data_IF_851733363460
#
_entry.id   IF_851733363460
#
_cell.length_a   1.000
_cell.length_b   1.000
_cell.length_c   1.000
_cell.angle_alpha   90.00
_cell.angle_beta   90.00
_cell.angle_gamma   90.00
#
_symmetry.space_group_name_H-M   'P 1'
#
loop_
_entity.id
_entity.type
_entity.pdbx_description
1 polymer ?
#
# COMPACT_ATOMS: atom_id res chain seq x y z
N UNK A 1 0.56 -15.75 32.85
CA UNK A 1 0.90 -14.40 32.83
C UNK A 1 1.12 -14.65 31.58
N UNK A 2 0.36 -13.85 30.43
CA UNK A 2 0.95 -13.40 29.00
C UNK A 2 1.73 -12.22 29.35
N UNK A 3 3.09 -11.70 29.04
CA UNK A 3 4.22 -10.77 28.92
C UNK A 3 3.18 -9.63 28.19
N UNK A 4 3.21 -8.27 28.61
CA UNK A 4 2.89 -7.57 27.70
C UNK A 4 3.94 -6.71 27.00
N UNK A 5 4.78 -7.55 25.92
CA UNK A 5 5.52 -6.83 25.60
C UNK A 5 5.76 -6.68 23.98
N UNK A 6 5.67 -5.32 23.63
CA UNK A 6 5.20 -4.99 22.16
C UNK A 6 6.53 -5.59 21.32
N UNK A 7 5.43 -6.39 20.32
CA UNK A 7 6.21 -6.83 19.38
C UNK A 7 6.05 -5.60 18.14
N UNK A 8 7.02 -6.11 18.05
CA UNK A 8 8.31 -5.08 16.37
C UNK A 8 7.99 -5.90 15.54
N UNK A 9 7.96 -5.91 14.35
CA UNK A 9 8.25 -6.36 13.10
C UNK A 9 9.06 -5.80 12.03
N UNK A 10 9.93 -6.17 11.56
CA UNK A 10 10.47 -5.23 10.56
C UNK A 10 9.89 -5.82 9.23
N UNK A 11 9.71 -4.47 8.68
CA UNK A 11 9.01 -4.97 7.37
C UNK A 11 10.51 -4.10 6.05
N UNK A 12 10.28 -4.64 5.39
CA UNK A 12 11.43 -3.94 3.86
C UNK A 12 10.28 -3.82 2.54
N UNK A 13 10.63 -2.75 2.73
CA UNK A 13 9.38 -1.82 1.26
C UNK A 13 10.32 -2.59 0.22
N UNK A 14 9.89 -3.27 -0.60
CA UNK A 14 10.41 -3.62 -1.67
C UNK A 14 9.81 -3.32 -3.08
N UNK A 15 9.05 -2.88 -2.80
CA UNK A 15 7.97 -1.75 -3.99
C UNK A 15 6.99 -0.41 -3.62
N UNK A 16 7.96 0.64 -3.84
CA UNK A 16 7.46 1.97 -3.74
C UNK A 16 5.97 2.66 -4.55
N UNK A 17 5.60 1.71 -5.80
CA UNK A 17 4.31 1.70 -6.18
C UNK A 17 3.38 0.79 -5.89
N UNK A 18 3.06 0.91 -4.44
CA UNK A 18 1.65 0.52 -4.17
C UNK A 18 0.70 1.45 -4.76
N UNK A 19 -0.48 1.25 -4.96
CA UNK A 19 -2.20 1.29 -5.48
C UNK A 19 -1.84 2.52 -4.38
N UNK A 20 -1.98 3.48 -4.78
CA UNK A 20 -1.79 4.98 -4.19
C UNK A 20 -0.86 5.26 -3.02
N UNK A 21 0.49 4.80 -2.87
CA UNK A 21 1.34 5.00 -2.85
C UNK A 21 2.01 6.31 -3.07
N UNK A 22 2.60 7.49 -1.78
CA UNK A 22 3.48 8.46 -2.35
C UNK A 22 4.86 8.05 -2.91
N UNK A 23 5.00 8.62 -4.39
CA UNK A 23 6.34 8.65 -4.48
C UNK A 23 7.53 9.15 -3.52
N UNK A 24 8.54 8.57 -3.34
CA UNK A 24 9.77 9.61 -2.65
C UNK A 24 10.18 10.26 -4.24
N UNK A 25 10.30 11.74 -4.22
CA UNK A 25 11.31 12.55 -5.29
C UNK A 25 12.40 11.70 -6.01
N UNK A 26 12.31 10.90 -6.76
CA UNK A 26 13.30 10.11 -7.16
C UNK A 26 13.87 11.03 -8.50
N UNK A 27 15.43 11.69 -7.93
CA UNK A 27 16.01 11.85 -8.90
C UNK A 27 16.28 11.05 -9.70
N UNK A 28 16.57 11.55 -11.20
CA UNK A 28 16.98 10.75 -11.97
C UNK A 28 17.91 9.84 -12.26
N UNK A 29 18.37 9.15 -11.37
CA UNK A 29 19.93 8.99 -11.60
C UNK A 29 19.78 7.38 -10.44
N UNK A 30 19.29 7.07 -9.38
CA UNK A 30 19.36 6.23 -8.22
C UNK A 30 18.69 5.00 -8.85
N UNK A 31 19.02 3.63 -8.70
CA UNK A 31 18.99 2.60 -8.86
C UNK A 31 17.28 2.29 -8.32
N UNK A 32 16.36 1.78 -9.04
CA UNK A 32 14.58 1.86 -8.41
C UNK A 32 14.51 0.84 -6.72
N UNK A 33 15.63 -0.01 -6.87
CA UNK A 33 15.65 -0.42 -5.31
C UNK A 33 16.15 0.24 -4.72
N UNK A 34 15.71 0.87 -3.97
CA UNK A 34 16.12 2.04 -2.71
C UNK A 34 14.94 1.36 -1.05
N UNK A 35 15.38 -0.13 -0.94
CA UNK A 35 14.77 -0.84 -0.30
C UNK A 35 14.99 0.19 1.21
N UNK A 36 14.12 0.25 2.15
CA UNK A 36 13.94 0.97 3.27
C UNK A 36 13.61 -0.02 4.18
N UNK A 37 13.83 -0.50 5.46
CA UNK A 37 13.83 -1.34 6.57
C UNK A 37 13.39 -0.55 7.36
N UNK A 38 11.71 -0.44 8.17
CA UNK A 38 11.70 0.12 9.30
C UNK A 38 10.67 -0.81 10.33
N UNK A 39 10.91 -0.58 11.49
CA UNK A 39 10.59 -1.19 12.50
C UNK A 39 9.34 -0.90 13.43
N UNK A 40 8.08 -1.72 12.56
CA UNK A 40 6.71 -1.10 12.55
C UNK A 40 6.15 -1.89 13.81
N UNK A 41 5.13 -1.56 14.77
CA UNK A 41 4.53 -1.74 15.69
C UNK A 41 3.85 -2.55 15.33
N UNK A 42 3.81 -3.86 15.83
CA UNK A 42 2.43 -5.41 14.96
C UNK A 42 1.70 -5.29 16.09
N UNK A 43 0.10 -5.29 15.70
CA UNK A 43 -0.99 -5.18 16.94
C UNK A 43 -1.65 -6.77 15.79
N UNK A 44 -2.78 -7.18 17.06
CA UNK A 44 -3.66 -8.25 16.69
C UNK A 44 -4.74 -7.22 15.93
N UNK A 45 -5.70 -7.83 14.77
CA UNK A 45 -6.32 -6.84 13.88
C UNK A 45 -7.46 -7.40 14.45
N UNK A 46 -7.46 -8.59 15.80
CA UNK A 46 -8.75 -8.92 16.18
C UNK A 46 -10.01 -7.31 16.50
N UNK A 47 -9.63 -6.61 16.97
CA UNK A 47 -10.51 -5.34 16.89
C UNK A 47 -10.58 -4.99 15.63
N UNK A 48 -10.15 -4.81 14.80
CA UNK A 48 -10.69 -5.11 13.25
C UNK A 48 -11.67 -5.98 12.25
N UNK A 49 -11.88 -6.93 13.38
CA UNK A 49 -12.53 -8.21 12.82
C UNK A 49 -11.67 -9.33 12.03
N UNK A 50 -10.58 -8.79 11.92
CA UNK A 50 -9.29 -9.85 10.85
C UNK A 50 -8.50 -10.78 12.11
N UNK A 51 -8.15 -11.95 11.68
CA UNK A 51 -7.59 -13.12 12.68
C UNK A 51 -5.91 -12.46 12.17
N UNK A 52 -5.86 -11.74 10.75
CA UNK A 52 -4.43 -10.87 10.88
C UNK A 52 -3.62 -10.43 12.28
N UNK A 53 -2.34 -9.84 12.09
CA UNK A 53 -1.40 -8.44 12.02
C UNK A 53 -1.38 -7.69 11.38
N UNK A 54 -1.72 -6.71 11.82
CA UNK A 54 -1.90 -5.18 11.41
C UNK A 54 -1.02 -4.35 12.08
N UNK A 55 -0.50 -3.23 11.47
CA UNK A 55 0.14 -2.28 11.24
C UNK A 55 -0.73 -1.01 10.89
N UNK A 56 -0.01 0.12 11.60
CA UNK A 56 -0.74 1.39 11.11
C UNK A 56 0.95 2.27 10.60
N UNK A 57 0.55 3.09 9.50
CA UNK A 57 1.81 3.63 9.26
C UNK A 57 1.13 4.79 8.57
N UNK A 58 2.06 5.57 8.35
CA UNK A 58 1.68 7.22 7.76
C UNK A 58 1.90 7.08 6.39
N UNK A 59 1.29 7.92 4.97
CA UNK A 59 1.23 8.25 4.36
C UNK A 59 1.17 9.06 3.91
N UNK A 60 1.79 9.46 3.10
CA UNK A 60 1.86 11.01 2.36
C UNK A 60 2.12 12.53 3.07
N UNK A 61 2.07 13.65 2.63
CA UNK A 61 2.27 14.62 3.20
C UNK A 61 1.59 16.08 3.33
N UNK A 62 0.88 16.26 3.83
CA UNK A 62 0.88 15.81 5.64
C UNK A 62 0.45 14.12 6.09
N UNK A 63 0.85 13.68 6.44
CA UNK A 63 1.11 12.23 6.96
C UNK A 63 -0.51 11.90 7.02
N UNK A 64 -0.99 10.91 6.54
CA UNK A 64 -2.48 10.16 6.60
C UNK A 64 -1.99 8.93 7.21
N UNK A 65 -2.69 8.53 8.62
CA UNK A 65 -2.39 7.15 8.93
C UNK A 65 -3.27 6.56 8.41
N UNK A 66 -2.69 4.97 7.48
CA UNK A 66 -3.08 3.80 7.67
C UNK A 66 -2.83 2.50 7.98
N UNK A 67 -4.02 1.92 8.31
CA UNK A 67 -4.00 0.68 9.23
C UNK A 67 -3.90 -0.49 8.05
N UNK A 68 -3.16 -1.36 7.78
CA UNK A 68 -2.72 -2.59 6.88
C UNK A 68 -2.82 -3.64 7.48
N UNK A 69 -3.02 -4.61 6.77
CA UNK A 69 -2.70 -6.11 6.97
C UNK A 69 -1.57 -6.75 6.84
N UNK A 70 -0.86 -7.42 7.36
CA UNK A 70 0.15 -7.45 7.02
C UNK A 70 -0.03 -8.85 6.41
N UNK A 71 0.42 -8.96 4.96
CA UNK A 71 0.43 -10.49 3.90
C UNK A 71 1.93 -10.13 3.71
N UNK A 72 2.55 -11.14 4.35
CA UNK A 72 4.15 -11.95 3.22
C UNK A 72 3.42 -12.93 2.19
N UNK A 73 2.28 -13.49 1.75
CA UNK A 73 1.98 -14.50 0.70
C UNK A 73 2.06 -13.63 -0.38
N UNK A 74 2.10 -12.15 -0.34
CA UNK A 74 1.88 -11.27 -2.12
C UNK A 74 2.57 -10.31 -1.89
N UNK A 75 3.11 -9.66 -2.86
CA UNK A 75 3.98 -8.62 -3.40
C UNK A 75 3.89 -7.60 -3.07
N UNK A 76 2.27 -7.17 -3.51
CA UNK A 76 1.31 -5.93 -3.62
C UNK A 76 1.17 -5.32 -2.30
N UNK A 77 1.31 -3.93 -1.86
CA UNK A 77 0.71 -3.05 -1.04
C UNK A 77 0.03 -2.33 -1.47
N UNK A 78 -1.41 -2.01 -0.80
CA UNK A 78 -2.44 -1.59 -1.29
C UNK A 78 -3.22 -0.33 -0.13
N UNK A 79 -3.61 0.24 -0.36
CA UNK A 79 -4.83 0.65 0.49
C UNK A 79 -6.14 1.17 -0.20
N UNK A 80 -7.40 1.46 -0.01
CA UNK A 80 -8.25 2.04 0.00
C UNK A 80 -8.27 3.84 -0.44
N UNK A 81 -8.55 4.04 -1.69
CA UNK A 81 -8.07 5.75 -1.87
C UNK A 81 -9.30 6.55 -2.44
N UNK A 82 -9.46 7.83 -1.72
CA UNK A 82 -10.27 8.70 -2.22
C UNK A 82 -10.55 9.00 -4.30
N UNK A 83 -11.31 9.56 -5.01
CA UNK A 83 -12.56 8.74 -4.80
C UNK A 83 -12.83 7.06 -4.47
N UNK A 84 -13.31 6.41 -4.39
CA UNK A 84 -13.25 5.08 -4.31
C UNK A 84 -15.09 4.86 -4.94
N UNK A 85 -14.83 4.09 -5.59
CA UNK A 85 -16.10 3.43 -6.92
C UNK A 85 -16.90 2.19 -5.89
N UNK A 86 -16.16 1.04 -5.97
CA UNK A 86 -16.53 -0.30 -5.01
C UNK A 86 -15.47 -0.70 -3.76
N UNK A 87 -15.75 -0.34 -2.43
CA UNK A 87 -14.72 0.19 -1.45
C UNK A 87 -15.75 -1.24 -0.41
N UNK A 88 -14.85 -1.86 0.21
CA UNK A 88 -15.53 -2.37 1.20
C UNK A 88 -15.38 -1.56 2.20
N UNK A 89 -16.31 -1.99 3.43
CA UNK A 89 -16.72 -0.69 4.51
C UNK A 89 -15.32 -1.22 5.96
N UNK A 90 -14.51 -0.05 5.63
CA UNK A 90 -13.09 -0.05 6.92
C UNK A 90 -13.23 1.13 7.77
N UNK A 91 -13.11 0.52 9.08
CA UNK A 91 -13.24 1.51 9.80
C UNK A 91 -12.44 3.14 10.20
N UNK A 92 -11.31 2.57 9.80
CA UNK A 92 -10.52 4.12 9.24
C UNK A 92 -10.48 4.84 8.15
N UNK A 93 -10.27 5.75 8.42
CA UNK A 93 -10.53 6.58 6.89
C UNK A 93 -10.00 6.13 5.97
N UNK A 94 -10.01 6.03 4.76
CA UNK A 94 -10.01 5.96 3.67
C UNK A 94 -8.85 6.71 3.45
N UNK A 95 -7.59 6.50 2.31
CA UNK A 95 -7.08 7.34 2.06
C UNK A 95 -7.34 8.74 1.07
N UNK A 96 -7.10 9.83 1.24
CA UNK A 96 -7.03 10.73 0.59
C UNK A 96 -5.59 11.37 -0.12
N UNK A 97 -5.72 10.38 -1.29
CA UNK A 97 -4.35 11.12 -2.57
C UNK A 97 -4.20 12.52 -2.71
N UNK A 98 -5.26 13.43 -2.77
CA UNK A 98 -5.47 14.63 -3.01
C UNK A 98 -4.59 15.84 -1.80
N UNK A 99 -4.77 15.06 -0.86
CA UNK A 99 -4.66 16.03 0.34
C UNK A 99 -2.61 15.86 0.31
N UNK A 100 -2.36 15.21 -0.10
CA UNK A 100 -1.21 14.73 0.14
C UNK A 100 -0.17 15.06 -0.85
N UNK A 101 0.76 16.38 -0.88
CA UNK A 101 1.82 16.95 -1.90
C UNK A 101 2.83 15.62 -2.46
N UNK A 102 3.02 14.58 -1.44
CA UNK A 102 3.87 13.50 -2.25
C UNK A 102 3.25 12.55 -2.60
N UNK A 103 1.84 12.80 -2.90
CA UNK A 103 1.04 11.43 -4.08
C UNK A 103 1.54 12.12 -5.56
N UNK A 104 1.56 10.96 -6.17
CA UNK A 104 1.79 11.29 -7.20
C UNK A 104 1.48 10.37 -8.03
N UNK A 105 0.77 10.10 -9.47
CA UNK A 105 0.33 8.93 -10.43
C UNK A 105 1.21 8.21 -11.07
N UNK A 106 1.24 7.10 -11.13
CA UNK A 106 1.87 6.17 -11.66
C UNK A 106 1.41 6.31 -13.62
N UNK A 107 1.97 7.17 -14.78
CA UNK A 107 1.89 7.29 -16.05
C UNK A 107 1.96 5.77 -16.47
N UNK A 108 1.00 5.64 -17.48
CA UNK A 108 1.59 4.38 -18.99
C UNK A 108 2.93 5.04 -19.49
N UNK A 109 3.61 4.11 -18.67
CA UNK A 109 5.53 4.31 -19.48
C UNK A 109 5.72 2.45 -18.90
N UNK A 110 7.36 2.83 -19.44
CA UNK A 110 8.14 1.49 -19.34
C UNK A 110 8.01 1.16 -17.68
N UNK A 111 8.27 2.15 -16.62
CA UNK A 111 8.04 1.74 -15.11
C UNK A 111 6.25 0.82 -14.90
N UNK A 112 5.47 1.35 -15.59
CA UNK A 112 3.90 0.90 -15.48
C UNK A 112 4.19 -0.78 -15.79
N UNK A 113 5.18 -1.25 -17.18
CA UNK A 113 5.40 -2.27 -17.44
C UNK A 113 6.39 -3.55 -16.75
N UNK A 114 6.72 -3.30 -15.59
CA UNK A 114 7.87 -3.48 -14.35
C UNK A 114 7.08 -4.22 -13.47
N UNK A 115 5.89 -3.30 -13.53
CA UNK A 115 4.64 -3.98 -12.37
C UNK A 115 3.95 -5.36 -12.93
N UNK A 116 4.25 -6.81 -11.71
CA UNK A 116 4.13 -7.61 -12.25
C UNK A 116 2.45 -7.55 -12.14
N UNK A 117 1.54 -6.75 -12.13
CA UNK A 117 0.22 -6.83 -11.67
C UNK A 117 -0.53 -5.76 -12.17
N UNK A 118 0.80 -5.31 -13.47
CA UNK A 118 0.08 -3.47 -14.03
C UNK A 118 -0.91 -4.85 -15.34
N UNK A 119 -2.07 -4.39 -15.93
CA UNK A 119 -3.16 -4.86 -16.74
C UNK A 119 -3.25 -4.19 -18.09
N UNK A 120 -2.96 -2.94 -17.80
CA UNK A 120 -3.71 -2.00 -18.91
C UNK A 120 -2.87 -0.67 -18.62
N UNK A 121 -3.18 0.40 -19.82
CA UNK A 121 -2.98 1.74 -19.34
C UNK A 121 -4.25 2.45 -19.38
N UNK A 122 -5.38 2.42 -18.20
CA UNK A 122 -6.51 3.24 -17.89
C UNK A 122 -6.58 5.20 -18.15
N UNK A 123 -7.03 5.71 -18.49
CA UNK A 123 -6.97 6.88 -18.68
C UNK A 123 -5.52 7.59 -18.25
N UNK A 124 -4.89 7.33 -18.94
CA UNK A 124 -2.96 7.42 -18.88
C UNK A 124 -2.44 7.16 -18.22
N UNK A 125 -2.97 6.19 -16.48
CA UNK A 125 -2.63 5.41 -15.62
C UNK A 125 -2.13 3.99 -15.97
N UNK A 126 -1.55 3.35 -14.92
CA UNK A 126 -1.39 1.92 -15.05
C UNK A 126 -2.09 1.23 -13.78
N UNK A 127 -2.89 0.70 -14.46
CA UNK A 127 -4.22 0.15 -14.20
C UNK A 127 -3.51 -1.23 -13.46
N UNK A 128 -4.27 -2.22 -12.37
CA UNK A 128 -4.13 -3.36 -12.10
C UNK A 128 -4.75 -4.07 -11.64
N UNK A 129 -4.35 -5.14 -11.13
CA UNK A 129 -5.40 -6.13 -10.93
C UNK A 129 -5.06 -7.62 -10.47
N UNK A 130 -5.34 -7.64 -8.82
CA UNK A 130 -4.60 -8.98 -8.33
C UNK A 130 -5.74 -9.93 -7.85
N UNK A 131 -6.05 -10.60 -8.22
CA UNK A 131 -6.32 -11.73 -7.35
C UNK A 131 -5.80 -12.46 -6.21
N UNK A 132 -6.20 -12.93 -5.26
CA UNK A 132 -5.91 -13.83 -4.02
C UNK A 132 -6.49 -15.16 -4.06
N UNK A 133 -5.87 -16.27 -2.99
CA UNK A 133 -6.47 -17.67 -3.28
C UNK A 133 -7.83 -17.91 -2.69
N UNK A 134 -8.54 -16.86 -2.02
CA UNK A 134 -10.01 -16.85 -1.48
C UNK A 134 -10.30 -16.46 -2.30
N UNK A 135 -10.19 -16.11 -3.92
CA UNK A 135 -11.07 -15.73 -4.71
C UNK A 135 -11.25 -13.60 -4.70
N UNK A 136 -10.59 -13.37 -3.24
CA UNK A 136 -10.87 -12.06 -3.39
C UNK A 136 -9.46 -11.19 -4.52
N UNK A 137 -10.08 -10.03 -4.49
CA UNK A 137 -9.11 -9.15 -5.68
C UNK A 137 -9.05 -7.69 -5.39
N UNK A 138 -8.40 -7.02 -5.70
CA UNK A 138 -7.81 -5.48 -5.68
C UNK A 138 -8.15 -5.03 -7.21
N UNK A 139 -8.42 -3.74 -7.35
CA UNK A 139 -8.10 -3.38 -8.66
C UNK A 139 -8.05 -1.96 -8.46
N UNK A 140 -7.55 -1.16 -9.35
CA UNK A 140 -7.30 0.34 -9.72
C UNK A 140 -6.31 0.81 -10.26
N UNK A 141 -5.91 1.70 -9.82
CA UNK A 141 -4.76 2.28 -10.57
C UNK A 141 -3.13 2.57 -9.70
N UNK A 142 -2.00 2.65 -10.45
CA UNK A 142 -1.02 2.94 -9.44
C UNK A 142 -0.72 4.84 -9.38
#
# INVERSE_FOLDING_TARGET
>A
MCSNSRKYSTVEVVHMFGPCSPQHEQTKNKPFLQSSKASLLTQSGAPLKTLDHVVTIGLGTPQQNVTLMMDTGSELTWTQCKPCIDCYKQQDPVYDPFSSSTYSRLSCGSECSELGYAISCFKGRCAYKREYNDGSYSEGVY
#
